data_IF_750364124075
#
_entry.id   IF_750364124075
#
_cell.length_a   1.000
_cell.length_b   1.000
_cell.length_c   1.000
_cell.angle_alpha   90.00
_cell.angle_beta   90.00
_cell.angle_gamma   90.00
#
_symmetry.space_group_name_H-M   'P 1'
#
loop_
_entity.id
_entity.type
_entity.pdbx_description
1 polymer ?
#
# COMPACT_ATOMS: atom_id res chain seq x y z
N UNK A 1 3.78 17.76 -7.15
CA UNK A 1 3.98 17.78 -9.24
C UNK A 1 3.12 17.91 -9.80
N UNK A 2 3.05 18.93 -10.69
CA UNK A 2 1.87 19.91 -11.57
C UNK A 2 2.50 18.65 -12.73
N UNK A 3 1.27 18.37 -13.13
CA UNK A 3 1.09 18.07 -14.61
C UNK A 3 0.94 19.21 -15.69
N UNK A 4 2.03 19.26 -16.40
CA UNK A 4 2.16 20.40 -17.04
C UNK A 4 1.32 20.47 -18.31
N UNK A 5 0.40 20.46 -19.02
CA UNK A 5 -0.38 21.28 -19.80
C UNK A 5 0.07 21.43 -21.23
N UNK A 6 0.25 21.06 -22.72
CA UNK A 6 0.54 22.42 -23.84
C UNK A 6 0.60 23.42 -23.68
N UNK A 7 -0.56 23.55 -22.76
CA UNK A 7 -0.93 24.78 -22.15
C UNK A 7 -0.65 25.62 -20.95
N UNK A 8 0.41 24.90 -20.69
CA UNK A 8 1.17 25.49 -19.00
C UNK A 8 0.49 25.28 -17.90
N UNK A 9 -1.05 24.85 -17.55
CA UNK A 9 -1.67 24.47 -16.64
C UNK A 9 -1.43 22.85 -16.07
N UNK A 10 -1.37 23.65 -14.89
CA UNK A 10 -0.96 22.78 -13.31
C UNK A 10 -1.95 21.78 -12.90
N UNK A 11 -2.50 21.24 -13.01
CA UNK A 11 -3.63 19.57 -13.22
C UNK A 11 -3.45 19.38 -11.75
N UNK A 12 -4.09 19.49 -10.79
CA UNK A 12 -4.00 18.62 -9.51
C UNK A 12 -4.94 17.55 -9.26
N UNK A 13 -3.99 16.32 -9.12
CA UNK A 13 -5.15 15.02 -8.93
C UNK A 13 -5.83 15.27 -7.55
N UNK A 14 -7.32 15.32 -7.45
CA UNK A 14 -7.78 14.64 -6.44
C UNK A 14 -7.81 13.77 -5.72
N UNK A 15 -7.87 13.27 -4.61
CA UNK A 15 -8.16 12.12 -4.06
C UNK A 15 -9.03 12.14 -2.82
N UNK A 16 -10.01 13.27 -3.37
CA UNK A 16 -11.32 13.20 -2.43
C UNK A 16 -10.88 13.56 -0.94
N UNK A 17 -11.84 14.30 -0.16
CA UNK A 17 -11.99 14.38 1.09
C UNK A 17 -10.99 16.14 1.36
N UNK A 18 -10.60 16.73 0.65
CA UNK A 18 -10.37 17.54 0.20
C UNK A 18 -8.04 17.10 -0.27
N UNK A 19 -8.47 16.26 -0.11
CA UNK A 19 -6.27 15.71 -0.37
C UNK A 19 -6.58 15.69 -1.73
N UNK A 20 -5.00 16.18 -2.30
CA UNK A 20 -4.87 15.69 -3.54
C UNK A 20 -3.46 14.79 -3.95
N UNK A 21 -3.18 13.94 -5.20
CA UNK A 21 -1.76 13.82 -4.53
C UNK A 21 -0.67 14.71 -4.78
N UNK A 22 -0.07 14.27 -3.83
CA UNK A 22 1.51 14.81 -3.82
C UNK A 22 2.22 14.35 -4.78
N UNK A 23 3.06 13.17 -4.33
CA UNK A 23 4.30 12.58 -5.00
C UNK A 23 4.20 10.75 -5.26
N UNK A 24 4.39 10.34 -6.66
CA UNK A 24 5.30 9.02 -6.39
C UNK A 24 6.62 9.17 -6.53
N UNK A 25 6.99 7.53 -6.30
CA UNK A 25 8.26 7.48 -5.86
C UNK A 25 8.47 6.27 -6.45
N UNK A 26 9.09 5.59 -6.67
CA UNK A 26 10.10 4.14 -6.72
C UNK A 26 10.90 4.35 -5.56
N UNK A 27 11.09 2.83 -4.73
CA UNK A 27 11.88 2.78 -3.57
C UNK A 27 13.04 2.79 -3.93
N UNK A 28 13.97 3.52 -3.41
CA UNK A 28 15.52 4.07 -3.38
C UNK A 28 15.86 4.72 -4.91
N UNK A 29 14.67 5.27 -5.50
CA UNK A 29 14.94 6.06 -6.44
C UNK A 29 15.08 7.65 -6.38
N UNK A 30 16.18 8.79 -7.16
CA UNK A 30 15.94 10.23 -6.43
C UNK A 30 14.69 11.04 -7.38
N UNK A 31 14.19 9.94 -8.00
CA UNK A 31 13.33 10.76 -9.35
C UNK A 31 11.82 10.37 -8.72
N UNK A 32 11.28 11.37 -9.17
CA UNK A 32 9.61 11.68 -9.13
C UNK A 32 9.01 11.14 -10.46
N UNK A 33 8.06 10.23 -10.37
CA UNK A 33 7.77 9.47 -11.32
C UNK A 33 5.82 10.61 -11.43
N UNK A 34 6.30 10.22 -12.70
CA UNK A 34 4.61 11.17 -13.09
C UNK A 34 3.39 9.79 -12.35
N UNK A 35 2.24 10.44 -12.12
CA UNK A 35 1.02 9.93 -12.02
C UNK A 35 0.31 10.40 -12.94
N UNK A 36 -0.46 8.84 -13.62
CA UNK A 36 -1.65 8.42 -14.38
C UNK A 36 -2.75 9.75 -13.67
N UNK A 37 -3.25 10.35 -14.87
CA UNK A 37 -4.36 11.37 -14.62
C UNK A 37 -5.62 10.48 -15.10
N UNK A 38 -7.03 10.49 -14.10
CA UNK A 38 -7.55 9.24 -14.45
C UNK A 38 -8.70 10.53 -15.71
N UNK A 39 -8.57 9.71 -16.64
CA UNK A 39 -10.03 10.35 -17.62
C UNK A 39 -10.99 10.23 -17.66
N UNK A 40 -11.69 11.39 -17.98
CA UNK A 40 -13.20 11.23 -17.61
C UNK A 40 -14.01 10.08 -17.82
N UNK A 41 -13.41 9.04 -19.30
CA UNK A 41 -13.61 7.60 -19.63
C UNK A 41 -13.84 6.95 -18.29
N UNK A 42 -12.40 6.68 -17.90
CA UNK A 42 -12.09 5.66 -16.64
C UNK A 42 -13.02 6.04 -15.07
N UNK A 43 -13.17 7.31 -15.03
CA UNK A 43 -13.85 7.48 -13.67
C UNK A 43 -15.55 7.18 -14.29
N UNK A 44 -16.09 6.91 -15.97
CA UNK A 44 -17.30 6.77 -15.70
C UNK A 44 -17.12 5.31 -15.80
N UNK A 45 -16.08 4.14 -15.69
CA UNK A 45 -16.32 3.23 -15.67
C UNK A 45 -16.01 3.02 -14.02
N UNK A 46 -14.90 3.52 -13.60
CA UNK A 46 -15.25 3.43 -12.02
C UNK A 46 -14.68 4.70 -11.60
N UNK A 47 -15.84 5.30 -11.07
CA UNK A 47 -15.60 6.20 -10.23
C UNK A 47 -15.15 6.37 -9.07
N UNK A 48 -14.32 5.74 -8.27
CA UNK A 48 -13.22 4.97 -7.38
C UNK A 48 -11.98 4.64 -7.91
N UNK A 49 -11.56 5.41 -9.56
CA UNK A 49 -10.31 4.77 -9.78
C UNK A 49 -9.03 5.54 -8.76
N UNK A 50 -9.01 6.61 -8.35
CA UNK A 50 -8.01 7.02 -7.45
C UNK A 50 -8.42 7.29 -5.94
N UNK A 51 -9.55 6.93 -5.70
CA UNK A 51 -9.80 6.83 -4.53
C UNK A 51 -11.30 6.44 -4.28
N UNK A 52 -11.07 5.31 -3.64
CA UNK A 52 -12.62 4.49 -3.01
C UNK A 52 -12.94 4.88 -1.80
N UNK A 53 -14.13 5.63 -1.78
CA UNK A 53 -14.93 6.42 -0.87
C UNK A 53 -15.61 5.08 -0.16
N UNK A 54 -15.67 4.26 -0.41
CA UNK A 54 -16.17 2.92 0.70
C UNK A 54 -15.22 2.63 1.62
N UNK A 55 -14.06 2.25 0.82
CA UNK A 55 -12.79 2.20 1.16
C UNK A 55 -11.75 2.70 1.85
N UNK A 56 -11.84 4.02 1.75
CA UNK A 56 -10.67 5.09 2.21
C UNK A 56 -9.43 4.63 1.78
N UNK A 57 -9.60 3.26 0.46
CA UNK A 57 -8.28 3.44 -0.01
C UNK A 57 -7.63 4.51 -1.29
N UNK A 58 -6.71 4.97 -1.19
CA UNK A 58 -6.14 5.60 -2.61
C UNK A 58 -5.27 4.63 -3.29
N UNK A 59 -5.74 4.92 -4.40
CA UNK A 59 -4.57 4.28 -5.76
C UNK A 59 -3.68 5.27 -6.67
N UNK A 60 -2.74 5.25 -6.58
CA UNK A 60 -1.22 6.39 -7.00
C UNK A 60 -0.71 5.17 -8.60
N UNK A 61 -1.21 5.58 -9.69
CA UNK A 61 0.03 4.97 -10.60
C UNK A 61 0.78 5.62 -11.33
N UNK A 62 1.76 5.00 -11.74
CA UNK A 62 2.43 5.49 -12.68
C UNK A 62 1.97 5.86 -14.25
N UNK A 63 2.13 6.82 -14.83
CA UNK A 63 1.92 7.41 -16.17
C UNK A 63 2.51 6.62 -17.02
N UNK A 64 3.45 6.27 -16.58
CA UNK A 64 4.27 5.16 -17.86
C UNK A 64 3.61 3.46 -17.40
N UNK A 65 3.48 3.14 -18.75
CA UNK A 65 2.53 2.24 -18.47
C UNK A 65 3.76 0.95 -18.65
N UNK A 66 4.85 0.77 -18.75
CA UNK A 66 5.76 -0.13 -18.57
C UNK A 66 6.41 -0.24 -17.14
N UNK A 67 6.46 1.05 -16.21
CA UNK A 67 7.08 0.95 -15.23
C UNK A 67 5.61 0.87 -14.01
N UNK A 68 4.60 0.52 -14.68
CA UNK A 68 3.52 0.52 -14.03
C UNK A 68 3.37 -0.89 -14.02
N UNK A 69 3.56 -1.42 -15.01
CA UNK A 69 3.62 -3.29 -15.05
C UNK A 69 4.56 -3.75 -14.67
N UNK A 70 5.86 -3.44 -14.35
CA UNK A 70 6.93 -4.01 -13.99
C UNK A 70 6.43 -3.60 -12.24
N UNK A 71 6.46 -2.51 -11.92
CA UNK A 71 6.43 -2.60 -10.33
C UNK A 71 5.33 -3.55 -10.23
N UNK A 72 4.01 -3.92 -10.71
CA UNK A 72 3.21 -4.69 -10.42
C UNK A 72 3.28 -5.69 -10.43
N UNK A 73 4.37 -6.59 -11.69
CA UNK A 73 4.91 -7.79 -11.07
C UNK A 73 5.88 -7.87 -10.51
N UNK A 74 6.82 -7.10 -10.18
CA UNK A 74 7.68 -6.99 -9.03
C UNK A 74 6.75 -7.44 -7.61
N UNK A 75 5.69 -6.78 -7.21
CA UNK A 75 5.15 -6.85 -5.75
C UNK A 75 4.34 -8.19 -6.11
N UNK A 76 4.04 -8.99 -6.93
CA UNK A 76 3.41 -9.96 -7.56
C UNK A 76 3.99 -11.21 -6.81
N UNK A 77 5.73 -11.31 -7.62
CA UNK A 77 6.39 -12.14 -7.00
C UNK A 77 6.89 -12.60 -6.22
N UNK A 78 7.28 -10.71 -5.71
CA UNK A 78 7.94 -10.57 -4.08
C UNK A 78 6.79 -10.68 -2.82
N UNK A 79 5.45 -10.81 -2.85
CA UNK A 79 4.43 -11.61 -2.20
C UNK A 79 4.08 -12.66 -2.05
N UNK A 80 3.99 -13.36 -3.66
CA UNK A 80 4.16 -14.98 -3.60
C UNK A 80 5.57 -15.96 -2.69
N UNK A 81 6.67 -14.98 -3.20
CA UNK A 81 7.63 -15.75 -2.08
C UNK A 81 7.61 -15.38 -1.18
N UNK A 82 7.42 -13.92 -0.24
CA UNK A 82 6.98 -13.98 1.14
C UNK A 82 6.07 -14.91 1.95
N UNK A 83 4.82 -14.75 0.67
CA UNK A 83 3.54 -15.79 1.52
C UNK A 83 3.83 -17.08 1.56
N UNK A 84 4.84 -17.52 -0.23
CA UNK A 84 5.34 -19.48 0.61
C UNK A 84 6.55 -19.71 1.64
N UNK A 85 7.16 -18.50 2.06
CA UNK A 85 7.96 -18.30 3.25
C UNK A 85 7.30 -18.58 4.93
N UNK A 86 6.31 -17.59 4.74
CA UNK A 86 5.46 -17.47 6.13
C UNK A 86 4.16 -19.10 6.26
N UNK A 87 3.91 -19.25 4.23
CA UNK A 87 3.01 -20.72 4.56
C UNK A 87 3.71 -21.84 5.67
N UNK A 88 5.25 -21.83 5.18
CA UNK A 88 6.03 -23.05 5.74
C UNK A 88 6.53 -22.93 7.33
N UNK A 89 7.01 -21.18 7.60
CA UNK A 89 7.41 -20.99 8.71
C UNK A 89 6.86 -20.45 10.02
N UNK A 90 5.41 -20.26 9.27
CA UNK A 90 4.78 -19.20 10.28
C UNK A 90 3.38 -19.04 9.47
N UNK A 91 3.19 -20.41 9.50
CA UNK A 91 1.45 -20.38 8.94
C UNK A 91 0.39 -20.00 9.73
N UNK A 92 0.71 -19.78 10.94
CA UNK A 92 -0.30 -19.66 11.98
C UNK A 92 -0.51 -18.00 11.85
N UNK A 93 0.34 -17.26 11.83
CA UNK A 93 0.36 -15.86 11.40
C UNK A 93 -0.40 -15.48 10.25
N UNK A 94 -0.66 -16.31 9.25
CA UNK A 94 -1.59 -16.09 8.01
C UNK A 94 -3.57 -15.62 8.47
N UNK A 95 -3.79 -14.95 8.29
CA UNK A 95 -5.07 -14.37 8.52
C UNK A 95 -5.98 -14.67 7.75
N UNK A 96 -7.01 -15.73 7.51
CA UNK A 96 -8.13 -16.48 6.64
C UNK A 96 -9.16 -15.78 6.94
N UNK A 97 -9.92 -15.51 5.60
CA UNK A 97 -11.01 -15.22 5.51
C UNK A 97 -12.26 -16.03 6.27
N UNK A 98 -13.87 -16.16 6.29
CA UNK A 98 -14.54 -16.45 6.90
C UNK A 98 -14.87 -18.07 5.84
N UNK A 99 -14.61 -18.27 4.50
CA UNK A 99 -14.49 -19.35 3.74
C UNK A 99 -13.22 -20.37 3.51
N UNK A 100 -12.41 -19.61 4.96
CA UNK A 100 -10.45 -20.61 4.64
C UNK A 100 -9.74 -20.13 3.63
N UNK A 101 -10.43 -19.37 2.77
CA UNK A 101 -9.03 -18.40 2.14
C UNK A 101 -8.58 -17.35 2.83
N UNK A 102 -7.70 -16.62 1.75
CA UNK A 102 -7.22 -15.61 2.28
C UNK A 102 -7.14 -14.11 1.59
N UNK A 103 -7.56 -13.36 3.09
CA UNK A 103 -8.27 -12.04 2.70
C UNK A 103 -7.05 -11.25 1.41
N UNK A 104 -7.50 -10.20 0.73
CA UNK A 104 -6.37 -9.50 -0.09
C UNK A 104 -5.35 -10.07 -1.17
N UNK A 105 -5.90 -11.25 -1.59
CA UNK A 105 -5.36 -11.66 -2.94
C UNK A 105 -5.57 -10.82 -3.88
N UNK A 106 -6.34 -10.90 -3.97
CA UNK A 106 -7.03 -10.37 -5.50
C UNK A 106 -6.29 -9.32 -6.38
N UNK A 107 -5.86 -9.52 -7.66
CA UNK A 107 -5.75 -8.52 -8.63
C UNK A 107 -6.71 -7.37 -8.65
N UNK A 108 -6.38 -6.69 -8.94
CA UNK A 108 -7.17 -5.42 -9.48
C UNK A 108 -7.97 -5.63 -10.46
N UNK A 109 -8.98 -6.36 -10.49
CA UNK A 109 -10.02 -6.50 -12.20
C UNK A 109 -10.03 -5.05 -12.70
N UNK A 110 -10.37 -4.45 -11.51
CA UNK A 110 -11.38 -2.95 -12.10
C UNK A 110 -10.32 -2.13 -13.06
N UNK A 111 -9.10 -2.01 -12.91
CA UNK A 111 -8.27 -1.24 -14.00
C UNK A 111 -8.68 -2.13 -15.60
N UNK A 112 -8.79 -3.42 -15.96
CA UNK A 112 -8.91 -4.43 -17.14
C UNK A 112 -9.78 -3.60 -17.66
N UNK A 113 -10.76 -2.70 -17.21
CA UNK A 113 -11.76 -2.00 -18.26
C UNK A 113 -11.39 -0.79 -18.41
N UNK A 114 -10.50 -0.45 -18.10
CA UNK A 114 -10.23 1.54 -18.16
C UNK A 114 -9.06 1.08 -19.59
N UNK A 115 -8.31 2.47 -19.54
CA UNK A 115 -7.61 2.63 -21.17
C UNK A 115 -5.82 2.02 -19.95
N UNK A 116 -5.73 1.59 -18.83
CA UNK A 116 -4.83 0.85 -18.54
C UNK A 116 -4.67 -0.34 -18.69
N UNK A 117 -5.83 -0.89 -18.92
CA UNK A 117 -6.29 -2.39 -19.72
C UNK A 117 -5.20 -3.18 -19.19
N UNK A 118 -5.17 -3.17 -17.84
CA UNK A 118 -4.42 -4.64 -17.09
C UNK A 118 -4.64 -5.24 -15.57
N UNK A 119 -4.51 -6.22 -15.01
CA UNK A 119 -4.92 -6.63 -13.74
C UNK A 119 -3.69 -6.22 -13.28
N UNK A 120 -3.98 -5.33 -11.63
CA UNK A 120 -2.98 -4.39 -11.27
C UNK A 120 -3.02 -5.09 -9.88
N UNK A 121 -1.57 -5.46 -9.73
CA UNK A 121 -1.17 -5.99 -8.71
C UNK A 121 -0.60 -5.48 -7.20
N UNK A 122 -0.37 -3.93 -8.25
CA UNK A 122 0.45 -3.00 -7.45
C UNK A 122 -0.03 -3.09 -5.68
N UNK A 123 -1.72 -3.02 -5.15
CA UNK A 123 -2.21 -2.30 -4.22
C UNK A 123 -2.20 -3.80 -3.17
N UNK A 124 -2.11 -5.26 -3.64
CA UNK A 124 -2.15 -6.68 -3.02
C UNK A 124 -1.26 -6.30 -1.82
N UNK A 125 -2.00 -7.08 -0.58
CA UNK A 125 -1.03 -7.12 0.57
C UNK A 125 -1.15 -8.57 1.29
N UNK A 126 -0.40 -9.56 1.85
CA UNK A 126 -0.75 -9.93 2.66
C UNK A 126 -1.19 -10.12 4.15
N UNK A 127 -2.36 -10.28 4.52
CA UNK A 127 -2.82 -10.06 5.87
C UNK A 127 -2.61 -11.13 7.01
N UNK A 128 -2.30 -11.04 8.12
CA UNK A 128 -1.71 -11.35 9.05
C UNK A 128 -2.76 -11.03 10.23
N UNK A 129 -2.27 -12.51 11.17
CA UNK A 129 -3.06 -11.91 12.65
C UNK A 129 -1.83 -12.69 13.38
N UNK A 130 -1.83 -11.75 14.81
CA UNK A 130 -1.23 -12.23 15.67
C UNK A 130 -1.81 -11.93 17.18
N UNK A 131 -2.26 -12.88 17.80
CA UNK A 131 -3.83 -12.75 18.82
C UNK A 131 -4.96 -12.06 18.25
N UNK A 132 -5.25 -11.12 18.93
CA UNK A 132 -6.08 -10.18 18.55
C UNK A 132 -5.76 -8.79 17.79
N UNK A 133 -4.35 -8.54 17.58
CA UNK A 133 -4.06 -7.47 16.70
C UNK A 133 -4.08 -8.31 15.13
N UNK A 134 -4.84 -7.70 14.42
CA UNK A 134 -4.56 -7.86 12.57
C UNK A 134 -3.46 -6.51 12.18
N UNK A 135 -2.80 -7.24 11.01
CA UNK A 135 -1.44 -6.41 10.55
C UNK A 135 -2.11 -6.85 8.89
N UNK A 136 -1.82 -5.81 8.13
CA UNK A 136 -1.52 -5.92 6.46
C UNK A 136 -0.11 -5.26 6.06
N UNK A 137 0.63 -6.66 5.70
CA UNK A 137 1.75 -6.21 4.85
C UNK A 137 1.54 -5.58 3.53
N UNK A 138 1.40 -4.40 3.32
CA UNK A 138 1.57 -3.75 1.87
C UNK A 138 2.86 -3.47 1.07
N UNK A 139 2.86 -3.76 -0.06
CA UNK A 139 3.56 -3.42 -0.90
C UNK A 139 4.02 -1.91 -0.99
N UNK A 140 3.69 -1.05 -1.13
CA UNK A 140 3.56 0.31 -1.35
C UNK A 140 3.70 1.19 0.20
N UNK A 141 4.35 2.49 0.58
CA UNK A 141 3.92 3.03 1.68
C UNK A 141 3.28 4.15 0.98
N UNK A 142 1.94 4.47 1.75
CA UNK A 142 1.41 6.09 1.64
C UNK A 142 2.06 7.11 2.75
N UNK A 143 2.06 8.16 2.39
CA UNK A 143 2.05 9.16 3.22
C UNK A 143 1.89 10.36 3.22
N UNK A 144 1.23 11.36 3.66
CA UNK A 144 1.24 12.47 3.60
C UNK A 144 1.34 13.53 4.60
N UNK A 145 1.88 15.16 3.65
CA UNK A 145 2.25 15.85 4.08
C UNK A 145 1.18 17.17 4.00
N UNK A 146 0.48 17.66 4.83
CA UNK A 146 -0.53 18.60 4.56
C UNK A 146 -2.01 18.00 4.12
N UNK A 147 -2.46 18.50 3.18
CA UNK A 147 -3.36 18.01 2.11
C UNK A 147 -3.30 17.04 0.69
N UNK A 148 -1.99 16.73 0.42
CA UNK A 148 -0.70 15.53 0.07
C UNK A 148 -0.69 14.44 0.12
N UNK A 149 -1.42 13.18 -0.82
CA UNK A 149 -1.25 12.07 0.06
C UNK A 149 0.33 11.56 -1.35
N UNK A 150 1.06 10.91 -0.66
CA UNK A 150 1.55 10.60 -1.68
C UNK A 150 2.17 9.27 -1.77
N UNK A 151 2.63 8.06 -2.49
CA UNK A 151 3.43 6.93 -2.19
C UNK A 151 4.34 6.50 -2.79
N UNK A 152 5.15 5.85 -2.48
CA UNK A 152 6.38 5.22 -2.78
C UNK A 152 6.45 3.62 -3.37
N UNK A 153 6.68 2.97 -4.59
CA UNK A 153 6.57 1.81 -4.71
C UNK A 153 7.49 1.23 -4.61
N UNK A 154 7.28 -0.55 -4.51
CA UNK A 154 8.02 -1.73 -4.33
C UNK A 154 8.72 -0.92 -2.84
N UNK A 155 7.63 -0.68 -2.02
CA UNK A 155 8.36 -0.08 -0.38
C UNK A 155 7.05 -1.36 0.49
N UNK A 156 7.95 -1.44 1.85
CA UNK A 156 6.42 -2.14 2.35
C UNK A 156 6.10 -1.21 3.57
N UNK A 157 4.88 -1.08 3.50
CA UNK A 157 4.14 -0.57 4.80
C UNK A 157 3.66 -1.70 5.77
N UNK A 158 3.45 -1.39 7.05
CA UNK A 158 2.29 -2.76 7.69
C UNK A 158 1.05 -1.57 7.90
N UNK A 159 -0.06 -1.63 8.16
CA UNK A 159 -1.29 -1.50 8.36
C UNK A 159 -1.59 -2.13 9.58
N UNK A 160 -1.90 -1.84 10.82
CA UNK A 160 -2.27 -2.57 12.28
C UNK A 160 -2.92 -1.89 12.86
N UNK A 161 -4.19 -3.00 13.10
CA UNK A 161 -5.40 -2.51 14.18
C UNK A 161 -5.51 -3.96 14.81
N UNK A 162 -6.32 -3.52 16.17
CA UNK A 162 -7.16 -4.18 16.76
C UNK A 162 -8.77 -4.98 16.31
N UNK A 163 -9.44 -3.72 16.43
CA UNK A 163 -10.94 -3.95 15.85
C UNK A 163 -11.03 -3.65 14.67
N UNK A 164 -12.59 -3.37 14.28
CA UNK A 164 -12.56 -2.58 12.71
C UNK A 164 -11.68 -2.05 12.12
N UNK A 165 -11.15 -2.50 10.66
CA UNK A 165 -10.05 -1.69 9.98
C UNK A 165 -10.13 -0.44 9.85
N UNK A 166 -9.12 0.33 10.61
CA UNK A 166 -9.29 1.99 9.89
C UNK A 166 -9.40 2.40 8.55
N UNK A 167 -10.27 2.80 8.22
CA UNK A 167 -10.10 3.55 6.64
C UNK A 167 -10.26 5.00 6.93
N UNK A 168 -9.41 5.34 6.90
CA UNK A 168 -8.49 7.32 7.00
C UNK A 168 -7.62 7.48 6.86
N UNK A 169 -7.41 8.51 5.51
CA UNK A 169 -6.24 9.06 4.83
C UNK A 169 -5.39 9.74 5.93
N UNK A 170 -6.75 9.96 7.21
CA UNK A 170 -5.64 11.21 8.53
C UNK A 170 -4.63 10.08 9.17
N UNK A 171 -4.30 8.72 9.12
CA UNK A 171 -3.88 8.01 9.73
C UNK A 171 -2.37 7.59 8.93
N UNK A 172 -1.97 7.86 7.76
CA UNK A 172 -1.08 7.83 6.97
C UNK A 172 0.31 8.61 7.50
N UNK A 173 1.38 8.43 7.79
CA UNK A 173 2.58 8.70 7.99
C UNK A 173 3.28 10.12 8.07
N UNK A 174 3.47 11.03 8.22
CA UNK A 174 4.04 12.24 7.58
C UNK A 174 5.25 12.43 6.87
N UNK A 175 5.82 11.20 7.00
CA UNK A 175 6.57 10.88 6.08
C UNK A 175 6.87 9.12 5.20
N UNK A 176 7.68 9.11 3.78
CA UNK A 176 7.58 7.98 3.51
C UNK A 176 8.91 7.16 3.77
N UNK A 177 9.65 8.33 4.62
CA UNK A 177 10.93 7.43 5.25
C UNK A 177 10.56 6.37 6.52
N UNK A 178 11.65 5.71 6.09
CA UNK A 178 11.75 4.19 7.66
C UNK A 178 11.35 5.25 9.07
N UNK A 179 10.17 4.35 9.44
CA UNK A 179 9.98 4.86 10.87
C UNK A 179 9.37 3.37 11.66
N UNK A 180 9.95 2.99 12.78
CA UNK A 180 9.41 1.92 13.25
C UNK A 180 9.22 2.54 14.86
N UNK A 181 8.78 3.35 15.30
CA UNK A 181 8.00 3.87 16.42
C UNK A 181 6.83 3.38 16.15
N UNK A 182 6.17 2.61 16.96
CA UNK A 182 5.14 1.79 17.50
C UNK A 182 4.56 2.98 18.47
N UNK A 183 3.18 3.76 18.06
CA UNK A 183 2.71 4.71 19.07
C UNK A 183 1.25 4.63 18.79
N UNK A 184 0.05 3.99 19.68
CA UNK A 184 -0.82 3.48 20.31
C UNK A 184 -2.24 4.40 19.33
N UNK A 185 -1.32 5.89 18.72
CA UNK A 185 -2.46 6.21 17.52
C UNK A 185 -2.14 6.26 16.59
N UNK A 186 -1.24 5.15 15.72
CA UNK A 186 -0.44 5.24 14.62
C UNK A 186 -1.37 3.68 14.43
N UNK A 187 -2.00 3.93 12.71
CA UNK A 187 -2.10 2.81 11.68
C UNK A 187 -1.08 1.59 11.17
N UNK A 188 -0.09 2.73 10.80
CA UNK A 188 0.23 2.86 9.56
C UNK A 188 1.65 3.02 9.56
N UNK A 189 2.86 1.83 9.36
CA UNK A 189 4.23 1.96 9.91
C UNK A 189 4.94 1.32 8.52
N UNK A 190 5.52 2.43 8.62
CA UNK A 190 6.90 2.43 7.29
C UNK A 190 8.03 1.40 7.60
N UNK A 191 7.81 -0.27 7.24
CA UNK A 191 8.75 -1.15 7.65
C UNK A 191 9.72 -0.96 6.90
N UNK A 192 11.08 -0.66 7.77
CA UNK A 192 12.42 -0.36 7.65
C UNK A 192 13.19 -1.11 6.38
N UNK A 193 12.77 -2.63 6.04
CA UNK A 193 12.63 -3.35 5.16
C UNK A 193 13.22 -2.99 3.67
N UNK A 194 14.36 -3.47 3.02
CA UNK A 194 14.61 -2.71 1.75
C UNK A 194 13.73 -4.11 1.21
N UNK A 195 13.05 -3.80 -0.04
CA UNK A 195 12.15 -4.25 -0.81
C UNK A 195 12.70 -5.50 -1.38
N UNK A 196 14.31 -5.32 -1.98
CA UNK A 196 15.10 -6.23 -2.90
C UNK A 196 15.78 -7.33 -2.10
N UNK A 197 15.80 -7.68 -0.35
CA UNK A 197 15.87 -8.10 0.32
C UNK A 197 15.30 -9.16 0.25
N UNK A 198 15.71 -10.69 0.53
CA UNK A 198 14.97 -12.06 0.17
C UNK A 198 13.84 -12.12 1.13
N UNK A 199 13.19 -13.34 0.68
CA UNK A 199 11.55 -13.60 1.21
C UNK A 199 11.82 -14.12 2.72
N UNK A 200 13.24 -14.87 2.98
CA UNK A 200 13.80 -15.33 4.80
C UNK A 200 13.70 -13.61 5.52
N UNK A 201 14.82 -13.35 5.01
CA UNK A 201 15.01 -11.82 5.95
C UNK A 201 13.84 -11.00 6.21
N UNK A 202 13.10 -11.14 4.98
CA UNK A 202 11.89 -10.03 5.12
C UNK A 202 11.11 -10.27 6.14
N UNK A 203 10.47 -11.88 6.22
CA UNK A 203 9.68 -13.16 7.34
C UNK A 203 9.86 -12.78 8.46
N UNK A 204 11.43 -12.84 8.30
CA UNK A 204 12.33 -12.81 9.81
C UNK A 204 11.84 -11.79 10.55
N UNK A 205 11.91 -10.32 10.09
CA UNK A 205 12.04 -9.37 10.69
C UNK A 205 10.77 -8.90 10.32
N UNK A 206 9.92 -9.40 10.05
CA UNK A 206 7.98 -8.89 10.09
C UNK A 206 8.17 -9.81 11.04
N UNK A 207 8.56 -11.34 11.39
CA UNK A 207 7.90 -11.53 12.74
C UNK A 207 8.31 -10.97 13.85
N UNK A 208 9.48 -10.90 13.80
CA UNK A 208 10.54 -9.94 15.03
C UNK A 208 9.35 -8.91 15.26
N UNK A 209 8.51 -7.83 14.06
CA UNK A 209 8.12 -6.72 14.52
C UNK A 209 6.79 -7.13 15.07
N UNK A 210 6.60 -8.15 14.16
CA UNK A 210 4.70 -8.79 15.03
C UNK A 210 4.67 -9.15 16.66
N UNK A 211 5.69 -9.53 16.99
CA UNK A 211 5.72 -10.06 18.11
C UNK A 211 6.54 -8.80 19.31
N UNK A 212 7.06 -8.08 19.15
CA UNK A 212 7.15 -6.63 19.66
C UNK A 212 6.51 -6.00 19.39
N UNK A 213 5.50 -5.30 18.31
CA UNK A 213 4.53 -4.46 18.64
C UNK A 213 3.53 -5.24 19.70
N UNK A 214 3.10 -6.66 19.50
CA UNK A 214 2.29 -7.47 20.48
C UNK A 214 2.39 -7.17 21.66
N UNK A 215 3.48 -6.94 22.04
CA UNK A 215 4.01 -7.45 23.07
C UNK A 215 3.48 -6.02 24.30
N UNK A 216 4.42 -5.58 23.12
CA UNK A 216 3.71 -3.38 23.57
C UNK A 216 2.64 -2.95 23.90
N UNK A 217 2.04 -2.98 22.76
CA UNK A 217 0.21 -3.69 22.91
C UNK A 217 -0.20 -4.09 24.37
N UNK A 218 0.34 -5.04 24.76
CA UNK A 218 -0.33 -6.10 25.73
C UNK A 218 0.33 -5.10 27.14
N UNK A 219 1.31 -4.58 26.92
CA UNK A 219 1.92 -3.54 28.13
C UNK A 219 1.48 -2.79 28.35
N UNK A 220 0.37 -1.90 27.86
CA UNK A 220 0.02 -0.58 27.53
C UNK A 220 -1.71 -0.71 27.69
N UNK A 221 -1.90 -2.28 28.46
CA UNK A 221 -3.22 -2.38 28.39
C UNK A 221 -3.47 -2.70 30.49
#
# INVERSE_FOLDING_TARGET
>A
MYVINDDGSNYKIGIGDGYVAGKLYLFNQKYEILIYPPTEKDKKIFESFIYDKTTQNVHLLPLDPMLLKSCSESIADKREKIFNVLSTTRAEYIRKNKKGGIDGGGAATMYSKTNINMSLKLFQFIPLQYENIKYDLMFVRFFKCNMKVSCVLNSFQIKIYEKAEPRSLKYYPASGEDSMLYDENSVYYNFPVNFNESAEVIVEKLCYFIKECANKINECK
#
